data_IF_644942018620
#
_entry.id   IF_644942018620
#
_cell.length_a   1.000
_cell.length_b   1.000
_cell.length_c   1.000
_cell.angle_alpha   90.00
_cell.angle_beta   90.00
_cell.angle_gamma   90.00
#
_symmetry.space_group_name_H-M   'P 1'
#
loop_
_entity.id
_entity.type
_entity.pdbx_description
1 polymer ?
#
# COMPACT_ATOMS: atom_id res chain seq x y z
N UNK A 1 6.94 -4.97 15.56
CA UNK A 1 7.50 -5.76 14.73
C UNK A 1 7.44 -4.90 13.52
N UNK A 2 8.52 -4.93 12.82
CA UNK A 2 8.73 -4.16 11.53
C UNK A 2 8.10 -4.80 10.38
N UNK A 3 7.69 -3.65 9.85
CA UNK A 3 6.66 -3.55 8.47
C UNK A 3 7.60 -4.60 7.86
N UNK A 4 8.80 -4.89 7.46
CA UNK A 4 8.96 -6.30 7.00
C UNK A 4 8.84 -7.88 7.21
N UNK A 5 8.51 -8.24 8.54
CA UNK A 5 8.08 -9.17 9.16
C UNK A 5 6.40 -9.34 8.44
N UNK A 6 5.80 -8.42 7.98
CA UNK A 6 4.69 -8.24 8.20
C UNK A 6 3.95 -8.18 6.45
N UNK A 7 5.37 -7.74 5.81
CA UNK A 7 4.84 -7.64 4.41
C UNK A 7 5.57 -8.80 4.01
N UNK A 8 5.02 -9.83 3.85
CA UNK A 8 5.09 -11.46 3.12
C UNK A 8 5.66 -11.33 1.43
N UNK A 9 4.81 -12.70 1.01
CA UNK A 9 4.80 -12.24 -0.63
C UNK A 9 3.77 -11.72 -1.37
N UNK A 10 3.87 -10.86 -2.18
CA UNK A 10 2.93 -10.40 -3.10
C UNK A 10 3.04 -8.86 -2.84
N UNK A 11 1.71 -7.91 -3.86
CA UNK A 11 2.11 -6.84 -3.60
C UNK A 11 0.76 -6.30 -2.72
N UNK A 12 1.43 -5.80 -1.55
CA UNK A 12 0.69 -4.76 -0.72
C UNK A 12 0.35 -3.30 -0.70
N UNK A 13 -0.67 -3.14 0.06
CA UNK A 13 -1.85 -1.83 -0.61
C UNK A 13 -1.57 -1.20 0.73
N UNK A 14 -0.57 -0.38 1.35
CA UNK A 14 -0.71 0.24 2.46
C UNK A 14 -1.87 1.28 2.63
N UNK A 15 -2.53 1.66 3.56
CA UNK A 15 -3.56 2.87 3.50
C UNK A 15 -3.81 3.52 4.33
N UNK A 16 -4.54 4.55 5.09
CA UNK A 16 -4.98 5.28 5.75
C UNK A 16 -6.84 4.72 6.00
N UNK A 17 -7.41 4.40 4.67
CA UNK A 17 -8.58 3.76 4.56
C UNK A 17 -8.89 2.73 4.06
N UNK A 18 -9.62 1.46 4.25
CA UNK A 18 -10.32 0.66 3.77
C UNK A 18 -10.48 0.81 2.28
N UNK A 19 -10.14 0.07 1.75
CA UNK A 19 -10.57 -0.11 0.44
C UNK A 19 -11.60 -1.31 -0.12
N UNK A 20 -12.68 -0.86 -0.75
CA UNK A 20 -14.27 -1.80 -0.71
C UNK A 20 -13.88 -3.06 -1.55
N UNK A 21 -12.45 -3.14 -2.25
CA UNK A 21 -12.25 -4.10 -3.31
C UNK A 21 -10.61 -4.34 -3.50
N UNK A 22 -9.56 -4.27 -3.07
CA UNK A 22 -8.11 -4.47 -3.53
C UNK A 22 -8.19 -5.64 -4.56
N UNK A 23 -7.56 -5.19 -5.31
CA UNK A 23 -7.00 -6.52 -6.76
C UNK A 23 -6.73 -7.84 -5.84
N UNK A 24 -7.08 -8.96 -6.62
CA UNK A 24 -6.90 -10.28 -5.70
C UNK A 24 -5.37 -10.51 -5.46
N UNK A 25 -4.90 -9.98 -6.02
CA UNK A 25 -3.10 -10.22 -5.96
C UNK A 25 -2.26 -9.08 -5.28
N UNK A 26 -3.58 -8.16 -4.40
CA UNK A 26 -2.89 -7.47 -3.47
C UNK A 26 -3.45 -7.37 -2.63
N UNK A 27 -2.60 -7.64 -1.40
CA UNK A 27 -2.86 -7.66 -0.08
C UNK A 27 -3.20 -6.33 0.64
N UNK A 28 -3.84 -5.91 1.56
CA UNK A 28 -4.20 -4.66 2.17
C UNK A 28 -4.08 -4.57 3.71
N UNK A 29 -3.33 -3.32 3.64
CA UNK A 29 -3.29 -3.13 5.52
C UNK A 29 -3.56 -2.04 5.39
N UNK A 30 -4.45 -1.55 6.31
CA UNK A 30 -4.99 -0.15 6.87
C UNK A 30 -4.29 0.20 8.31
N UNK A 31 -3.70 1.42 7.65
CA UNK A 31 -2.77 1.97 9.19
C UNK A 31 -3.65 2.76 10.22
N UNK A 32 -3.30 2.33 11.37
CA UNK A 32 -4.09 2.03 13.06
C UNK A 32 -5.24 1.25 13.25
N UNK A 33 -5.46 0.35 12.29
CA UNK A 33 -6.80 -0.77 12.19
C UNK A 33 -5.95 -1.91 12.19
N UNK A 34 -4.76 -2.37 11.26
CA UNK A 34 -4.41 -3.76 11.07
C UNK A 34 -3.36 -3.67 11.28
N UNK A 35 -2.28 -2.38 11.48
CA UNK A 35 -1.42 -2.63 12.23
C UNK A 35 -1.04 -0.87 12.93
N UNK A 36 -0.45 -1.22 14.48
CA UNK A 36 -0.25 0.11 14.81
C UNK A 36 0.92 0.90 14.10
N UNK A 37 0.74 2.14 13.82
CA UNK A 37 2.32 2.90 13.35
C UNK A 37 2.45 3.57 14.57
N UNK A 38 2.85 2.97 15.97
CA UNK A 38 3.49 3.60 16.92
C UNK A 38 4.38 4.98 16.91
N UNK A 39 4.93 5.04 16.23
CA UNK A 39 6.16 6.17 15.72
C UNK A 39 5.58 7.17 14.73
N UNK A 40 4.37 6.87 14.29
CA UNK A 40 3.90 7.92 12.86
C UNK A 40 4.51 7.91 11.63
N UNK A 41 5.39 7.19 11.62
CA UNK A 41 6.43 7.47 10.87
C UNK A 41 5.59 7.26 9.66
N UNK A 42 4.95 6.08 9.40
CA UNK A 42 4.31 5.88 8.02
C UNK A 42 3.25 6.65 7.45
N UNK A 43 2.25 7.19 8.83
CA UNK A 43 1.59 8.42 8.38
C UNK A 43 2.15 9.64 7.82
N UNK A 44 3.26 10.00 8.81
CA UNK A 44 3.88 11.13 8.13
C UNK A 44 4.43 10.94 6.47
N UNK A 45 5.02 9.46 6.54
CA UNK A 45 5.58 9.49 5.55
C UNK A 45 4.52 9.30 3.75
N UNK A 46 3.14 9.29 4.47
CA UNK A 46 2.31 9.16 3.79
C UNK A 46 1.29 10.61 3.16
N UNK A 47 1.66 11.36 4.46
CA UNK A 47 0.93 12.88 4.53
C UNK A 47 2.26 13.95 3.40
N UNK A 48 3.95 13.12 3.79
CA UNK A 48 4.57 14.25 2.76
C UNK A 48 4.82 13.60 1.60
N UNK A 49 4.24 12.80 1.02
CA UNK A 49 4.19 12.27 -0.14
C UNK A 49 2.62 12.99 -0.43
N UNK A 50 2.07 13.54 -0.02
CA UNK A 50 0.37 14.10 -0.61
C UNK A 50 -0.53 12.84 -0.75
N UNK A 51 -0.13 11.50 -0.02
CA UNK A 51 -0.95 10.50 -0.72
C UNK A 51 -1.79 9.89 -0.06
N UNK A 52 -2.72 8.95 0.03
CA UNK A 52 -3.38 8.51 1.10
C UNK A 52 -3.26 6.97 1.18
N UNK A 53 -2.44 6.25 0.26
CA UNK A 53 -1.97 5.00 0.08
C UNK A 53 -0.53 5.07 -0.73
N UNK A 54 0.12 3.86 -0.33
CA UNK A 54 0.85 3.02 -1.06
C UNK A 54 1.10 1.94 -1.78
N UNK A 55 1.52 1.31 -2.78
CA UNK A 55 1.55 0.47 -3.34
C UNK A 55 2.54 -0.15 -3.24
N UNK A 56 3.19 -1.59 -2.90
CA UNK A 56 4.70 -2.07 -2.23
C UNK A 56 4.55 -3.25 -3.18
N UNK A 57 5.92 -3.81 -3.62
CA UNK A 57 6.18 -4.33 -4.42
C UNK A 57 6.46 -5.83 -3.78
N UNK A 58 6.56 -7.28 -3.97
CA UNK A 58 7.03 -8.41 -3.66
C UNK A 58 8.62 -7.82 -3.19
N UNK A 59 9.41 -7.15 -3.74
CA UNK A 59 10.76 -7.00 -3.66
C UNK A 59 10.75 -5.83 -2.78
N UNK A 60 10.31 -5.37 -2.07
CA UNK A 60 9.96 -4.73 -1.38
C UNK A 60 10.06 -2.87 -1.37
N UNK A 61 10.11 -2.71 -3.02
CA UNK A 61 10.04 -1.67 -3.46
C UNK A 61 8.93 -1.21 -3.72
N UNK A 62 8.65 0.41 -3.65
CA UNK A 62 7.37 0.97 -3.82
C UNK A 62 7.33 1.30 -5.00
N UNK A 63 5.77 0.64 -5.55
CA UNK A 63 5.28 0.89 -6.80
C UNK A 63 5.25 2.51 -7.36
N UNK A 64 4.32 2.56 -6.09
CA UNK A 64 3.77 4.93 -5.86
C UNK A 64 2.91 4.98 -5.17
N UNK A 65 2.91 6.01 -4.67
CA UNK A 65 1.88 6.54 -4.08
C UNK A 65 1.00 7.28 -4.58
N UNK A 66 0.33 7.27 -3.78
CA UNK A 66 -1.48 8.01 -4.43
C UNK A 66 -2.68 8.16 -3.73
N UNK A 67 -3.53 8.09 -4.36
CA UNK A 67 -5.05 7.79 -3.54
C UNK A 67 -4.79 6.03 -4.38
N UNK A 68 -5.73 5.19 -3.87
CA UNK A 68 -5.99 3.64 -3.61
C UNK A 68 -6.71 3.49 -5.14
N UNK A 69 -7.48 4.13 -5.32
CA UNK A 69 -8.25 4.03 -6.61
C UNK A 69 -6.41 3.93 -7.94
N UNK A 70 -5.93 5.66 -7.84
CA UNK A 70 -5.01 5.79 -9.03
C UNK A 70 -3.76 4.64 -8.59
N UNK A 71 -3.42 4.11 -7.53
CA UNK A 71 -2.93 3.05 -7.51
C UNK A 71 -2.97 1.67 -8.22
N UNK A 72 -4.49 1.30 -7.85
CA UNK A 72 -4.92 -0.05 -8.73
C UNK A 72 -5.30 0.32 -9.75
N UNK A 73 -5.35 1.24 -10.15
CA UNK A 73 -6.03 1.36 -12.06
C UNK A 73 -4.57 1.37 -12.41
N UNK A 74 -3.44 2.11 -12.38
CA UNK A 74 -1.89 2.06 -13.00
C UNK A 74 -1.64 0.31 -12.48
N UNK A 75 -1.38 -0.03 -11.77
CA UNK A 75 -1.34 -1.68 -11.42
C UNK A 75 -1.73 -2.67 -12.13
N UNK A 76 -3.39 -2.41 -12.52
CA UNK A 76 -4.31 -2.82 -12.96
C UNK A 76 -3.53 -2.47 -14.99
N UNK A 77 -3.76 -1.59 -14.87
CA UNK A 77 -2.94 -1.52 -16.45
C UNK A 77 -1.29 -2.07 -16.72
N UNK A 78 -0.61 -2.19 -15.41
CA UNK A 78 0.80 -2.42 -15.62
C UNK A 78 0.51 -4.32 -16.14
N UNK A 79 -0.34 -5.01 -15.88
CA UNK A 79 -1.14 -6.40 -15.90
C UNK A 79 -1.37 -6.38 -17.11
N UNK A 80 -2.30 -5.56 -17.85
CA UNK A 80 -2.78 -5.66 -18.97
C UNK A 80 -1.81 -5.44 -19.99
N UNK A 81 -0.35 -5.26 -19.96
CA UNK A 81 0.68 -4.80 -20.78
C UNK A 81 1.82 -5.53 -20.81
N UNK A 82 1.45 -6.69 -20.16
CA UNK A 82 2.64 -8.15 -20.25
C UNK A 82 1.71 -9.15 -21.10
#
# INVERSE_FOLDING_TARGET
GRLDDILGDGFWLLTKEAAHAPPPNVKQVVLNRDITDETGRLDKWLEDAGATATLIRPDRHVFGTGSVRDLVNAYAAQLLSK
#
